data_IF_887232494285
#
_entry.id   IF_887232494285
#
_cell.length_a   1.000
_cell.length_b   1.000
_cell.length_c   1.000
_cell.angle_alpha   90.00
_cell.angle_beta   90.00
_cell.angle_gamma   90.00
#
_symmetry.space_group_name_H-M   'P 1'
#
loop_
_entity.id
_entity.type
_entity.pdbx_description
1 polymer ?
#
# COMPACT_ATOMS: atom_id res chain seq x y z
N UNK A 1 7.36 5.99 -34.74
CA UNK A 1 6.07 7.78 -34.25
C UNK A 1 5.09 6.49 -33.61
N UNK A 2 5.72 6.70 -31.84
CA UNK A 2 4.73 6.00 -31.15
C UNK A 2 3.70 7.13 -31.12
N UNK A 3 2.25 6.84 -31.00
CA UNK A 3 1.29 7.59 -30.76
C UNK A 3 1.67 8.51 -29.39
N UNK A 4 1.81 9.77 -29.66
CA UNK A 4 1.92 10.62 -28.21
C UNK A 4 0.83 10.71 -27.55
N UNK A 5 -0.24 10.35 -27.67
CA UNK A 5 -1.68 10.37 -27.12
C UNK A 5 -1.76 9.56 -25.79
N UNK A 6 -1.73 10.61 -24.65
CA UNK A 6 -2.11 9.91 -23.60
C UNK A 6 -3.78 9.71 -23.65
N UNK A 7 -3.82 8.94 -23.02
CA UNK A 7 -5.09 7.87 -22.90
C UNK A 7 -5.96 8.43 -22.77
N UNK A 8 -7.36 8.98 -23.10
CA UNK A 8 -8.83 9.25 -22.47
C UNK A 8 -9.80 8.25 -22.35
N UNK A 9 -10.05 8.90 -20.70
CA UNK A 9 -11.18 7.53 -20.34
C UNK A 9 -12.23 8.59 -20.76
N UNK A 10 -13.12 7.56 -20.42
CA UNK A 10 -14.78 8.32 -20.71
C UNK A 10 -14.97 8.95 -19.99
N UNK A 11 -16.29 10.13 -19.75
CA UNK A 11 -16.64 11.14 -18.92
C UNK A 11 -16.64 10.13 -17.41
N UNK A 12 -17.68 8.88 -17.66
CA UNK A 12 -17.78 8.49 -16.59
C UNK A 12 -17.33 6.85 -16.47
N UNK A 13 -15.73 6.68 -16.27
CA UNK A 13 -15.56 5.32 -16.59
C UNK A 13 -15.94 4.36 -15.17
N UNK A 14 -16.06 2.79 -15.94
CA UNK A 14 -16.56 1.93 -15.42
C UNK A 14 -14.73 1.36 -14.28
N UNK A 15 -15.06 1.64 -13.37
CA UNK A 15 -13.43 1.23 -12.23
C UNK A 15 -13.81 0.15 -11.70
N UNK A 16 -12.87 -0.79 -12.26
CA UNK A 16 -12.43 -2.05 -11.26
C UNK A 16 -11.76 -1.46 -9.68
N UNK A 17 -11.87 -2.58 -8.96
CA UNK A 17 -11.08 -2.58 -7.33
C UNK A 17 -10.90 -3.94 -7.37
N UNK A 18 -9.47 -4.12 -7.14
CA UNK A 18 -9.72 -5.68 -7.17
C UNK A 18 -8.88 -5.42 -5.27
N UNK A 19 -9.31 -6.37 -4.80
CA UNK A 19 -9.23 -6.92 -3.37
C UNK A 19 -9.85 -5.34 -2.61
N UNK A 20 -11.10 -5.05 -2.41
CA UNK A 20 -11.56 -4.27 -1.52
C UNK A 20 -11.47 -4.92 0.07
N UNK A 21 -10.00 -5.06 0.50
CA UNK A 21 -9.64 -4.55 1.90
C UNK A 21 -10.43 -3.43 2.59
N UNK A 22 -9.70 -2.82 3.82
CA UNK A 22 -9.92 -1.59 4.45
C UNK A 22 -9.89 -0.57 3.58
N UNK A 23 -8.72 -0.54 3.11
CA UNK A 23 -8.13 0.62 2.15
C UNK A 23 -9.05 0.34 0.66
N UNK A 24 -9.06 -0.93 0.01
CA UNK A 24 -9.91 -1.24 -1.35
C UNK A 24 -11.45 -0.38 -1.17
N UNK A 25 -12.03 -0.87 -0.36
CA UNK A 25 -13.28 -0.65 -0.03
C UNK A 25 -13.43 1.18 0.14
N UNK A 26 -12.77 1.73 0.60
CA UNK A 26 -13.01 2.96 1.07
C UNK A 26 -11.71 3.90 -0.62
N UNK A 27 -11.26 3.12 -1.08
CA UNK A 27 -10.84 3.55 -2.79
C UNK A 27 -11.95 3.92 -3.32
N UNK A 28 -12.74 2.65 -3.43
CA UNK A 28 -14.16 1.88 -4.21
C UNK A 28 -15.35 2.97 -3.66
N UNK A 29 -15.18 3.03 -2.96
CA UNK A 29 -16.43 3.69 -2.43
C UNK A 29 -16.09 5.66 -2.70
N UNK A 30 -14.80 5.95 -2.79
CA UNK A 30 -14.13 7.63 -3.04
C UNK A 30 -14.66 8.30 -4.52
N UNK A 31 -14.22 6.35 -5.41
CA UNK A 31 -14.64 6.52 -6.74
C UNK A 31 -16.23 6.45 -7.25
N UNK A 32 -16.77 6.28 -6.65
CA UNK A 32 -18.56 6.26 -7.20
C UNK A 32 -19.07 7.72 -7.43
N UNK A 33 -18.40 8.63 -7.20
CA UNK A 33 -18.95 10.10 -7.40
C UNK A 33 -18.75 10.14 -8.89
N UNK A 34 -17.39 9.67 -9.64
CA UNK A 34 -16.83 10.02 -10.91
C UNK A 34 -17.56 8.74 -11.45
N UNK A 35 -16.94 7.46 -11.31
CA UNK A 35 -17.44 6.11 -11.88
C UNK A 35 -19.01 6.07 -12.76
N UNK A 36 -19.02 5.53 -13.39
CA UNK A 36 -20.65 5.17 -14.25
C UNK A 36 -20.93 3.75 -13.19
N UNK A 37 -19.77 3.29 -12.42
CA UNK A 37 -20.03 1.92 -11.71
C UNK A 37 -18.65 1.52 -11.14
N UNK A 38 -18.61 1.13 -9.73
CA UNK A 38 -17.09 0.51 -9.59
C UNK A 38 -17.29 -0.96 -8.82
N UNK A 39 -16.39 -1.35 -9.96
CA UNK A 39 -17.16 -3.09 -9.50
C UNK A 39 -16.15 -4.01 -9.00
N UNK A 40 -15.92 -5.41 -8.36
CA UNK A 40 -15.37 -5.69 -7.46
C UNK A 40 -15.06 -7.64 -7.87
N UNK A 41 -14.14 -7.85 -7.69
CA UNK A 41 -13.99 -9.24 -8.35
C UNK A 41 -14.24 -10.18 -6.74
N UNK A 42 -15.41 -10.87 -6.99
CA UNK A 42 -15.75 -11.77 -5.77
C UNK A 42 -14.90 -12.83 -5.60
N UNK A 43 -14.74 -13.54 -6.13
CA UNK A 43 -14.20 -15.28 -6.36
C UNK A 43 -13.35 -15.46 -5.83
N UNK A 44 -13.51 -16.46 -4.41
CA UNK A 44 -12.18 -16.67 -3.50
C UNK A 44 -11.90 -15.64 -2.27
N UNK A 45 -12.79 -14.81 -2.17
CA UNK A 45 -13.13 -13.65 -1.32
C UNK A 45 -13.40 -14.57 -0.15
N UNK A 46 -13.16 -13.86 1.12
CA UNK A 46 -13.24 -14.00 2.62
C UNK A 46 -14.80 -13.28 2.56
N UNK A 47 -15.71 -13.50 3.65
CA UNK A 47 -16.56 -12.90 3.75
C UNK A 47 -16.80 -11.24 4.66
N UNK A 48 -15.70 -11.30 5.17
CA UNK A 48 -15.01 -10.28 5.29
C UNK A 48 -14.82 -8.55 4.34
N UNK A 49 -14.34 -9.72 3.35
CA UNK A 49 -14.04 -8.74 2.14
C UNK A 49 -15.15 -8.15 1.25
N UNK A 50 -16.75 -9.42 1.11
CA UNK A 50 -17.65 -9.12 0.66
C UNK A 50 -18.60 -8.18 1.72
N UNK A 51 -17.89 -8.29 2.66
CA UNK A 51 -19.13 -7.13 3.07
C UNK A 51 -18.29 -5.48 3.32
N UNK A 52 -17.80 -5.78 3.11
CA UNK A 52 -16.44 -4.10 3.24
C UNK A 52 -17.21 -4.21 1.73
N UNK A 53 -16.69 -4.21 0.95
CA UNK A 53 -17.43 -4.42 -0.72
C UNK A 53 -18.99 -3.94 -0.68
N UNK A 54 -19.55 -4.59 -0.19
CA UNK A 54 -21.32 -4.24 0.18
C UNK A 54 -21.34 -3.04 1.07
N UNK A 55 -20.74 -3.10 2.26
CA UNK A 55 -20.95 -1.46 2.83
C UNK A 55 -20.28 -0.32 2.32
N UNK A 56 -19.02 -0.51 1.01
CA UNK A 56 -18.99 0.60 0.26
C UNK A 56 -19.60 0.75 -1.02
N UNK A 57 -20.92 0.45 -1.24
CA UNK A 57 -21.74 -0.07 -2.72
C UNK A 57 -21.40 -0.63 -3.52
N UNK A 58 -19.73 -1.51 -3.37
CA UNK A 58 -18.86 -2.12 -4.64
C UNK A 58 -20.23 -3.14 -5.37
N UNK A 59 -20.39 -3.19 -6.50
CA UNK A 59 -20.45 -4.24 -7.76
C UNK A 59 -19.86 -5.26 -7.85
N UNK A 60 -20.57 -6.52 -7.04
CA UNK A 60 -19.84 -7.65 -7.34
C UNK A 60 -19.90 -8.17 -8.93
N UNK A 61 -18.47 -8.76 -9.49
CA UNK A 61 -18.50 -9.50 -10.39
C UNK A 61 -17.46 -10.48 -10.20
N UNK A 62 -18.20 -11.83 -10.88
CA UNK A 62 -17.74 -13.21 -10.82
C UNK A 62 -16.35 -13.26 -10.42
N UNK A 63 -15.44 -13.02 -11.62
CA UNK A 63 -14.36 -12.82 -10.87
C UNK A 63 -13.05 -11.96 -11.85
N UNK A 64 -11.78 -11.97 -12.00
CA UNK A 64 -10.95 -10.74 -12.07
C UNK A 64 -10.65 -10.57 -13.88
N UNK A 65 -11.00 -11.95 -14.69
CA UNK A 65 -11.15 -11.86 -15.75
C UNK A 65 -12.74 -10.77 -16.25
N UNK A 66 -13.58 -11.24 -15.64
CA UNK A 66 -14.58 -10.41 -15.79
C UNK A 66 -14.90 -9.17 -15.62
N UNK A 67 -13.80 -8.55 -14.62
CA UNK A 67 -13.66 -7.15 -14.09
C UNK A 67 -12.94 -6.91 -15.10
N UNK A 68 -11.70 -7.24 -15.73
CA UNK A 68 -10.80 -6.40 -16.85
C UNK A 68 -11.58 -6.12 -17.88
N UNK A 69 -12.87 -7.60 -18.71
CA UNK A 69 -12.94 -7.26 -19.86
C UNK A 69 -14.03 -5.97 -19.34
N UNK A 70 -14.54 -5.64 -18.08
CA UNK A 70 -15.92 -4.53 -18.13
C UNK A 70 -15.34 -3.14 -17.35
N UNK A 71 -13.71 -3.18 -17.39
CA UNK A 71 -13.33 -2.02 -16.58
C UNK A 71 -12.68 -1.22 -17.55
N UNK A 72 -12.77 0.05 -17.71
CA UNK A 72 -11.55 1.13 -18.13
C UNK A 72 -10.78 1.38 -17.46
N UNK A 73 -10.60 1.40 -16.18
CA UNK A 73 -9.98 1.88 -15.07
C UNK A 73 -9.65 0.62 -14.18
N UNK A 74 -8.30 -0.22 -13.72
CA UNK A 74 -8.01 -1.08 -12.81
C UNK A 74 -7.39 -0.34 -11.75
N UNK A 75 -7.74 -0.22 -10.56
CA UNK A 75 -6.85 -0.23 -9.29
C UNK A 75 -6.70 -1.55 -8.41
N UNK A 76 -5.62 -1.53 -8.68
CA UNK A 76 -4.97 -3.18 -7.68
C UNK A 76 -4.67 -2.37 -6.16
N UNK A 77 -5.35 -3.18 -5.47
CA UNK A 77 -4.76 -3.00 -3.69
C UNK A 77 -5.04 -3.81 -2.95
N UNK A 78 -3.80 -4.99 -2.98
CA UNK A 78 -3.74 -6.22 -2.07
C UNK A 78 -2.44 -5.77 -1.10
N UNK A 79 -2.00 -7.12 -1.01
CA UNK A 79 -0.68 -7.26 -0.29
C UNK A 79 0.47 -7.68 -1.42
N UNK A 80 1.38 -6.60 -1.01
CA UNK A 80 2.56 -6.53 -2.04
C UNK A 80 3.41 -7.85 -2.40
N UNK A 81 3.74 -8.76 -1.91
CA UNK A 81 4.01 -10.24 -2.72
C UNK A 81 2.88 -10.50 -3.76
N UNK A 82 1.47 -10.11 -3.81
CA UNK A 82 0.61 -10.68 -4.44
C UNK A 82 0.70 -9.78 -5.86
N UNK A 83 1.44 -8.02 -5.96
CA UNK A 83 0.95 -7.47 -6.79
C UNK A 83 1.00 -7.77 -7.77
N UNK A 84 2.50 -7.89 -8.53
CA UNK A 84 2.87 -8.85 -9.79
C UNK A 84 2.21 -10.21 -10.62
N UNK A 85 1.64 -10.88 -9.57
CA UNK A 85 0.98 -12.14 -9.81
C UNK A 85 -0.81 -12.02 -10.43
N UNK A 86 -1.56 -10.64 -9.47
CA UNK A 86 -2.67 -10.01 -10.08
C UNK A 86 -2.51 -9.41 -10.99
N UNK A 87 -1.06 -8.38 -11.66
CA UNK A 87 -1.32 -7.92 -12.37
C UNK A 87 -1.03 -8.53 -13.72
N UNK A 88 -0.48 -10.02 -13.79
CA UNK A 88 -0.34 -10.56 -14.83
C UNK A 88 -1.59 -11.42 -15.02
N UNK A 89 -2.53 -11.52 -14.21
CA UNK A 89 -3.62 -12.25 -14.23
C UNK A 89 -4.72 -11.06 -15.07
N UNK A 90 -4.70 -10.47 -14.51
CA UNK A 90 -5.36 -8.84 -15.20
C UNK A 90 -4.61 -8.43 -16.94
N UNK A 91 -2.97 -8.38 -17.06
CA UNK A 91 -3.19 -8.91 -18.27
C UNK A 91 -3.19 -10.09 -19.72
N UNK A 92 -3.52 -10.74 -18.66
CA UNK A 92 -3.59 -12.16 -19.68
C UNK A 92 -5.33 -11.88 -19.95
N UNK A 93 -6.12 -11.53 -19.09
CA UNK A 93 -7.91 -10.81 -19.40
C UNK A 93 -7.98 -10.16 -20.36
N UNK A 94 -6.84 -9.32 -20.64
CA UNK A 94 -6.99 -8.17 -21.40
C UNK A 94 -7.13 -8.61 -23.09
N UNK A 95 -6.70 -9.19 -23.09
CA UNK A 95 -7.02 -9.69 -24.44
C UNK A 95 -6.38 -8.95 -25.57
N UNK A 96 -5.45 -7.84 -25.26
CA UNK A 96 -4.74 -7.24 -26.57
C UNK A 96 -5.33 -5.61 -26.24
N UNK A 97 -6.19 -5.01 -25.06
CA UNK A 97 -6.13 -3.82 -24.75
C UNK A 97 -6.72 -3.58 -23.75
N UNK A 98 -5.71 -3.30 -22.77
CA UNK A 98 -5.78 -3.73 -21.05
C UNK A 98 -6.57 -2.17 -20.62
N UNK A 99 -7.08 -2.45 -19.39
CA UNK A 99 -7.61 -0.84 -19.19
C UNK A 99 -6.60 -0.27 -18.49
N UNK A 100 -6.50 1.00 -17.71
CA UNK A 100 -5.73 1.89 -17.93
C UNK A 100 -5.37 1.13 -15.79
N UNK A 101 -4.74 0.81 -15.77
CA UNK A 101 -3.90 -0.01 -14.48
C UNK A 101 -3.15 0.76 -13.49
N UNK A 102 -3.84 1.17 -12.32
CA UNK A 102 -3.58 1.57 -11.53
C UNK A 102 -2.86 0.81 -10.08
N UNK A 103 -1.46 0.75 -10.27
CA UNK A 103 -0.59 0.21 -8.93
C UNK A 103 -0.37 0.44 -7.97
N UNK A 104 -1.64 0.39 -7.11
CA UNK A 104 -1.51 0.99 -5.97
C UNK A 104 -1.19 0.61 -4.31
N UNK A 105 -0.35 -0.74 -5.09
CA UNK A 105 0.10 -1.56 -4.17
C UNK A 105 1.59 -0.77 -3.44
N UNK A 106 1.59 -1.25 -1.88
CA UNK A 106 2.71 -0.74 -1.42
C UNK A 106 4.02 -1.75 -1.66
N UNK A 107 4.20 -1.24 -3.03
CA UNK A 107 5.78 -1.99 -3.57
C UNK A 107 6.40 -0.85 -4.10
N UNK A 108 7.81 -1.77 -4.51
CA UNK A 108 9.10 -1.21 -5.17
C UNK A 108 8.80 -0.68 -6.33
N UNK A 109 9.72 0.42 -6.92
CA UNK A 109 9.62 1.16 -8.34
C UNK A 109 9.81 0.12 -9.40
N UNK A 110 10.62 -1.09 -8.96
CA UNK A 110 11.02 -2.40 -9.69
C UNK A 110 9.81 -2.71 -9.97
N UNK A 111 8.78 -3.07 -9.19
CA UNK A 111 7.92 -4.40 -9.54
C UNK A 111 6.92 -3.35 -10.21
N UNK A 112 6.77 -1.96 -10.13
CA UNK A 112 5.94 -1.16 -11.16
C UNK A 112 6.35 -0.84 -12.44
N UNK A 113 7.57 -1.27 -12.52
CA UNK A 113 8.36 -1.35 -14.20
C UNK A 113 7.81 -2.68 -14.41
N UNK A 114 7.58 -3.65 -13.78
CA UNK A 114 7.90 -4.48 -14.24
C UNK A 114 5.92 -5.03 -14.48
N UNK A 115 5.06 -4.32 -13.83
CA UNK A 115 4.35 -3.99 -14.46
C UNK A 115 3.82 -3.22 -15.60
N UNK A 116 4.20 -2.44 -15.49
CA UNK A 116 4.86 -1.66 -17.18
C UNK A 116 4.62 -2.38 -18.24
N UNK A 117 5.85 -3.48 -18.11
CA UNK A 117 6.37 -4.20 -19.28
C UNK A 117 4.82 -5.12 -19.89
N UNK A 118 4.06 -5.58 -19.00
CA UNK A 118 2.98 -6.39 -19.35
C UNK A 118 1.40 -5.67 -19.96
N UNK A 119 1.66 -4.31 -19.47
CA UNK A 119 0.33 -3.29 -20.00
C UNK A 119 0.75 -2.47 -21.19
N UNK A 120 2.28 -1.85 -20.89
CA UNK A 120 2.95 -0.71 -21.56
C UNK A 120 2.76 0.39 -20.29
N UNK A 121 3.38 1.29 -20.79
CA UNK A 121 3.97 2.51 -19.39
C UNK A 121 3.07 3.31 -19.56
N UNK A 122 2.46 3.52 -21.14
CA UNK A 122 1.03 4.32 -21.07
C UNK A 122 -0.13 3.90 -20.67
N UNK A 123 -0.28 2.88 -20.21
CA UNK A 123 -1.42 2.19 -19.74
C UNK A 123 -1.27 1.96 -17.88
N UNK A 124 -0.29 2.48 -17.32
CA UNK A 124 0.11 2.44 -16.27
C UNK A 124 0.29 3.34 -15.33
N UNK A 125 0.00 3.80 -14.08
CA UNK A 125 -0.26 4.90 -12.82
C UNK A 125 0.27 3.71 -11.94
N UNK A 126 1.41 4.49 -11.40
CA UNK A 126 2.52 4.25 -10.12
C UNK A 126 1.25 5.15 -9.10
N UNK A 127 1.00 4.30 -7.99
CA UNK A 127 0.18 4.97 -7.13
C UNK A 127 0.75 4.65 -5.73
N UNK A 128 0.58 5.89 -4.49
CA UNK A 128 1.15 5.11 -3.78
C UNK A 128 -0.19 5.67 -2.73
N UNK A 129 -0.60 5.16 -1.57
CA UNK A 129 -1.29 5.65 -0.52
C UNK A 129 -0.79 5.99 0.49
N UNK A 130 -0.79 7.11 1.40
CA UNK A 130 -0.52 7.21 2.37
C UNK A 130 -1.43 7.71 3.43
N UNK A 131 -1.79 6.83 4.80
CA UNK A 131 -2.62 7.47 5.51
C UNK A 131 -3.27 5.99 5.68
N UNK A 132 -4.27 6.56 6.76
CA UNK A 132 -5.36 5.30 7.12
C UNK A 132 -6.45 4.86 6.11
N UNK A 133 -7.46 3.89 6.11
CA UNK A 133 -8.50 3.87 4.98
C UNK A 133 -9.54 5.59 4.92
N UNK A 134 -9.32 6.12 3.80
CA UNK A 134 -10.15 7.67 3.32
C UNK A 134 -11.66 7.34 3.55
N UNK A 135 -11.98 8.05 4.78
CA UNK A 135 -13.37 8.24 5.27
C UNK A 135 -13.87 9.24 5.34
N UNK A 136 -12.47 10.23 5.70
CA UNK A 136 -12.64 11.27 6.24
C UNK A 136 -11.97 12.69 5.43
N UNK A 137 -11.93 13.40 4.64
CA UNK A 137 -10.95 14.05 4.00
C UNK A 137 -9.95 15.05 4.97
N UNK A 138 -8.58 15.62 4.88
CA UNK A 138 -7.33 15.65 5.09
C UNK A 138 -6.77 14.33 6.16
N UNK A 139 -7.14 13.08 5.71
CA UNK A 139 -6.47 12.45 6.55
C UNK A 139 -5.30 11.33 5.61
N UNK A 140 -6.30 11.34 4.04
CA UNK A 140 -5.06 10.37 3.36
C UNK A 140 -4.72 10.80 2.03
N UNK A 141 -3.66 10.80 1.70
CA UNK A 141 -3.09 11.15 0.30
C UNK A 141 -2.87 10.14 -0.30
N UNK A 142 -3.37 9.75 -1.42
CA UNK A 142 -2.79 9.33 -3.10
C UNK A 142 -1.71 9.72 -3.88
N UNK A 143 -0.64 9.59 -3.95
CA UNK A 143 0.27 10.05 -4.67
C UNK A 143 0.58 8.76 -5.84
N UNK A 144 0.68 9.87 -7.27
CA UNK A 144 0.15 9.52 -8.41
C UNK A 144 1.51 9.75 -9.39
N UNK A 145 1.73 9.01 -10.34
CA UNK A 145 2.97 8.98 -11.03
C UNK A 145 2.83 8.50 -12.73
N UNK A 146 3.08 8.89 -13.43
CA UNK A 146 2.85 8.28 -14.61
C UNK A 146 1.86 9.41 -15.81
N UNK A 147 2.08 9.04 -17.03
CA UNK A 147 1.62 9.97 -18.29
C UNK A 147 0.17 9.89 -17.53
N UNK A 148 -0.55 9.00 -17.65
CA UNK A 148 -2.17 9.10 -17.34
C UNK A 148 -2.80 9.18 -15.60
N UNK A 149 -1.39 9.87 -14.97
CA UNK A 149 -1.64 10.05 -13.55
C UNK A 149 -2.39 11.21 -13.20
N UNK A 150 -2.41 12.37 -14.04
CA UNK A 150 -3.72 13.21 -14.07
C UNK A 150 -4.76 13.00 -14.58
N UNK A 151 -5.46 12.00 -14.75
CA UNK A 151 -6.55 11.64 -15.26
C UNK A 151 -7.26 10.67 -14.39
N UNK A 152 -6.25 9.56 -13.79
CA UNK A 152 -6.69 9.20 -12.60
C UNK A 152 -7.08 10.29 -11.34
N UNK A 153 -6.18 11.07 -11.28
CA UNK A 153 -6.28 11.99 -9.73
C UNK A 153 -8.19 13.09 -10.23
N UNK A 154 -8.44 13.30 -11.10
CA UNK A 154 -9.38 13.58 -11.06
C UNK A 154 -10.84 12.89 -10.96
N UNK A 155 -10.39 11.20 -11.17
CA UNK A 155 -11.57 10.77 -10.51
C UNK A 155 -12.01 10.83 -9.25
N UNK A 156 -10.65 11.19 -8.01
CA UNK A 156 -10.78 11.23 -6.81
C UNK A 156 -10.84 13.08 -6.35
N UNK A 157 -11.63 14.01 -7.37
CA UNK A 157 -11.65 15.13 -7.06
C UNK A 157 -13.25 15.31 -6.13
N UNK A 158 -13.14 15.99 -5.19
CA UNK A 158 -14.30 16.03 -4.30
C UNK A 158 -14.14 14.98 -3.43
N UNK A 159 -13.21 13.70 -3.36
CA UNK A 159 -13.31 12.76 -2.47
C UNK A 159 -12.66 12.72 -1.13
N UNK A 160 -13.13 11.81 -0.31
CA UNK A 160 -12.17 11.95 1.11
C UNK A 160 -10.60 11.74 0.86
N UNK A 161 -9.90 11.38 -0.45
CA UNK A 161 -8.68 11.30 -0.52
C UNK A 161 -8.23 12.39 -1.39
N UNK A 162 -7.53 13.29 -0.65
CA UNK A 162 -6.04 14.21 -1.72
C UNK A 162 -5.38 13.29 -2.26
N UNK A 163 -5.47 13.32 -3.92
CA UNK A 163 -4.81 12.94 -4.97
C UNK A 163 -3.99 13.80 -5.33
N UNK A 164 -2.94 13.78 -5.73
CA UNK A 164 -1.65 14.21 -6.16
C UNK A 164 -0.53 14.00 -6.83
N UNK A 165 -0.31 14.25 -7.79
CA UNK A 165 0.62 13.96 -8.89
C UNK A 165 1.71 14.70 -8.84
N UNK A 166 3.14 13.50 -8.88
CA UNK A 166 4.41 13.74 -8.86
C UNK A 166 5.32 14.22 -10.50
N UNK A 167 4.78 13.59 -10.91
CA UNK A 167 5.05 13.75 -12.59
C UNK A 167 5.05 12.69 -13.37
N UNK A 168 5.54 12.73 -14.88
CA UNK A 168 5.32 12.00 -15.39
C UNK A 168 5.99 10.12 -14.88
N UNK A 169 6.91 10.35 -14.71
CA UNK A 169 7.80 9.03 -14.31
C UNK A 169 7.41 8.01 -13.48
N UNK A 170 7.25 6.88 -14.22
CA UNK A 170 6.95 5.41 -12.96
C UNK A 170 8.26 5.12 -12.60
N UNK A 171 7.66 4.88 -11.20
CA UNK A 171 8.37 4.59 -10.28
C UNK A 171 8.38 5.78 -8.78
N UNK A 172 8.30 7.06 -9.18
CA UNK A 172 7.86 8.18 -8.58
C UNK A 172 7.34 7.84 -7.25
N UNK A 173 6.18 7.36 -7.51
CA UNK A 173 5.10 7.49 -6.19
C UNK A 173 5.08 6.39 -5.49
N UNK A 174 5.94 5.37 -5.61
CA UNK A 174 6.38 4.02 -4.63
C UNK A 174 7.76 4.15 -4.66
N UNK A 175 8.61 5.14 -5.16
CA UNK A 175 9.63 5.62 -4.63
C UNK A 175 9.23 6.24 -3.35
N UNK A 176 8.68 7.67 -3.66
CA UNK A 176 7.68 8.21 -2.30
C UNK A 176 7.21 7.15 -1.52
N UNK A 177 6.73 6.44 -1.51
CA UNK A 177 6.46 5.59 -0.17
C UNK A 177 7.27 4.76 0.53
N UNK A 178 8.03 3.77 -0.87
CA UNK A 178 9.31 3.17 0.32
C UNK A 178 9.93 4.19 1.02
N UNK A 179 10.40 5.95 1.22
CA UNK A 179 11.22 6.64 1.45
C UNK A 179 10.00 7.41 2.83
N UNK A 180 9.27 7.36 2.73
CA UNK A 180 7.88 7.32 3.88
C UNK A 180 8.00 5.54 4.89
N UNK A 181 7.79 4.77 3.96
CA UNK A 181 7.69 3.30 5.17
C UNK A 181 8.70 3.17 5.78
N UNK A 182 10.02 3.96 5.57
CA UNK A 182 11.79 3.92 6.50
C UNK A 182 10.72 4.68 7.39
N UNK A 183 10.03 5.74 7.46
CA UNK A 183 9.75 6.90 9.04
C UNK A 183 8.92 6.13 9.52
N UNK A 184 7.52 5.97 8.62
CA UNK A 184 6.58 5.07 9.56
C UNK A 184 6.40 3.99 10.12
N UNK A 185 7.75 3.11 9.57
CA UNK A 185 7.60 1.56 10.31
C UNK A 185 8.70 1.50 10.45
N UNK A 186 9.82 1.56 9.41
CA UNK A 186 11.42 0.99 10.07
C UNK A 186 11.88 1.63 11.47
N UNK A 187 11.49 2.92 11.34
CA UNK A 187 12.04 3.68 12.57
C UNK A 187 11.09 3.03 13.96
N UNK A 188 9.77 2.76 14.09
CA UNK A 188 9.31 1.94 14.93
C UNK A 188 10.07 0.49 15.23
N UNK A 189 10.27 -0.05 14.57
CA UNK A 189 10.88 -1.12 14.51
C UNK A 189 12.45 -1.46 15.38
N UNK A 190 13.00 -0.07 15.19
CA UNK A 190 14.10 -0.31 15.75
C UNK A 190 14.09 -0.09 17.36
N UNK A 191 13.40 0.72 17.47
CA UNK A 191 12.58 1.17 19.01
C UNK A 191 12.25 -0.27 19.67
N UNK A 192 11.43 -1.36 18.68
CA UNK A 192 10.88 -2.37 19.29
C UNK A 192 12.29 -2.98 19.43
N UNK A 193 13.20 -3.24 18.69
CA UNK A 193 14.37 -3.94 18.67
C UNK A 193 15.29 -3.24 20.32
N UNK A 194 15.18 -1.88 20.09
CA UNK A 194 15.77 -1.12 21.24
C UNK A 194 15.83 -1.42 22.90
N UNK A 195 14.64 -1.59 22.58
CA UNK A 195 13.70 -2.05 24.05
C UNK A 195 13.84 -3.19 24.71
N UNK A 196 13.53 -4.24 23.36
CA UNK A 196 13.61 -5.88 23.96
C UNK A 196 15.12 -6.12 23.76
N UNK A 197 16.05 -6.16 23.65
CA UNK A 197 17.75 -5.54 23.47
C UNK A 197 17.79 -5.49 25.32
N UNK A 198 17.45 -4.21 25.75
CA UNK A 198 17.43 -3.63 26.61
C UNK A 198 16.99 -4.00 27.81
N UNK A 199 15.51 -4.87 27.84
CA UNK A 199 15.62 -5.90 28.06
C UNK A 199 16.20 -7.13 28.41
N UNK A 200 16.62 -7.60 27.41
CA UNK A 200 17.47 -8.98 27.62
C UNK A 200 18.66 -8.71 28.47
N UNK A 201 19.23 -7.52 28.43
CA UNK A 201 20.34 -6.83 29.11
C UNK A 201 20.13 -6.53 30.74
N UNK A 202 18.39 -6.45 31.50
CA UNK A 202 18.53 -5.97 32.60
C UNK A 202 18.25 -4.74 32.70
N UNK A 203 18.16 -3.46 31.29
CA UNK A 203 18.63 -1.87 31.47
C UNK A 203 17.85 -1.70 30.96
N UNK A 204 16.65 -1.79 30.92
CA UNK A 204 15.36 -1.27 30.17
C UNK A 204 14.82 0.13 31.03
N UNK A 205 15.03 -0.22 32.16
CA UNK A 205 14.12 0.67 32.93
C UNK A 205 15.68 2.40 32.93
N UNK A 206 16.54 1.98 32.97
CA UNK A 206 17.95 3.06 33.59
C UNK A 206 17.69 3.60 31.61
N UNK A 207 17.48 2.89 30.69
CA UNK A 207 17.38 2.93 29.31
C UNK A 207 15.96 4.68 29.18
N UNK A 208 15.27 3.90 29.64
CA UNK A 208 14.10 4.99 29.46
C UNK A 208 13.91 6.03 30.40
N UNK A 209 14.66 6.11 31.61
CA UNK A 209 15.07 6.99 32.16
C UNK A 209 15.99 8.07 31.26
N UNK A 210 17.14 7.37 30.71
CA UNK A 210 17.80 8.03 30.07
C UNK A 210 17.37 9.15 28.87
N UNK A 211 16.34 7.82 27.97
CA UNK A 211 15.64 8.62 26.80
C UNK A 211 14.35 9.53 27.46
N UNK A 212 13.52 9.91 28.88
CA UNK A 212 13.10 10.31 29.20
C UNK A 212 13.67 11.94 29.44
N UNK A 213 14.85 12.00 30.14
CA UNK A 213 15.87 12.94 30.45
C UNK A 213 15.98 13.77 29.00
N UNK A 214 15.92 13.42 27.98
CA UNK A 214 16.12 13.92 26.81
C UNK A 214 14.77 14.14 26.18
N UNK A 215 13.82 13.88 26.74
CA UNK A 215 12.42 14.79 26.28
C UNK A 215 12.20 13.73 24.98
N UNK A 216 12.26 12.31 25.04
CA UNK A 216 12.15 11.33 23.72
C UNK A 216 11.55 10.06 23.70
N UNK A 217 11.55 9.49 25.58
CA UNK A 217 10.46 8.36 25.99
C UNK A 217 9.32 8.34 25.52
N UNK A 218 8.51 9.33 25.23
CA UNK A 218 7.24 9.03 25.30
C UNK A 218 6.80 8.92 23.76
N UNK A 219 7.83 10.22 22.93
CA UNK A 219 6.91 9.65 21.48
C UNK A 219 7.65 8.47 21.08
N UNK A 220 9.12 7.38 21.57
CA UNK A 220 9.42 6.74 21.20
C UNK A 220 8.14 5.20 21.50
N UNK A 221 7.99 5.39 22.78
CA UNK A 221 6.98 4.29 23.30
C UNK A 221 5.59 4.02 22.72
N UNK A 222 5.34 5.53 22.03
CA UNK A 222 3.92 5.82 21.38
C UNK A 222 4.07 4.58 19.96
N UNK A 223 5.45 5.41 19.18
CA UNK A 223 5.49 4.83 18.12
C UNK A 223 5.95 3.19 18.15
N UNK A 224 6.30 2.41 19.14
CA UNK A 224 6.35 1.39 19.51
C UNK A 224 5.18 0.12 19.56
N UNK A 225 4.39 1.27 20.41
CA UNK A 225 2.95 0.27 20.55
C UNK A 225 2.44 0.47 19.46
N UNK A 226 2.10 1.24 18.71
CA UNK A 226 1.70 1.32 17.46
C UNK A 226 2.11 0.35 16.23
N UNK A 227 2.86 0.26 16.77
CA UNK A 227 4.11 -1.03 15.24
C UNK A 227 3.51 -2.54 15.81
N UNK A 228 3.05 -3.17 16.80
CA UNK A 228 2.95 -4.23 17.45
C UNK A 228 1.49 -4.77 16.88
N UNK A 229 0.42 -4.11 16.76
CA UNK A 229 -0.95 -4.66 16.44
C UNK A 229 -0.95 -4.78 14.87
N UNK A 230 0.03 -4.16 14.31
CA UNK A 230 -0.08 -4.10 12.85
C UNK A 230 1.23 -5.09 12.22
N UNK A 231 1.82 -5.52 13.12
CA UNK A 231 3.38 -5.97 12.94
C UNK A 231 3.20 -6.85 11.77
N UNK A 232 2.49 -7.80 11.04
CA UNK A 232 2.01 -9.04 10.53
C UNK A 232 2.32 -8.33 9.08
N UNK A 233 1.39 -7.13 8.96
CA UNK A 233 1.14 -6.77 7.30
C UNK A 233 2.58 -5.90 6.92
N UNK A 234 3.39 -5.31 8.09
CA UNK A 234 4.39 -4.19 7.76
C UNK A 234 5.32 -4.89 6.77
N UNK A 235 6.19 -6.26 7.36
CA UNK A 235 7.41 -7.18 7.06
C UNK A 235 7.19 -6.56 5.57
N UNK A 236 6.31 -7.10 4.41
CA UNK A 236 6.58 -7.43 2.98
C UNK A 236 6.37 -6.11 2.57
N UNK A 237 5.93 -4.61 3.36
CA UNK A 237 6.11 -3.43 3.29
C UNK A 237 7.13 -2.84 3.59
N UNK A 238 8.23 -3.13 4.48
CA UNK A 238 9.74 -3.58 4.44
C UNK A 238 10.40 -4.48 3.40
N UNK A 239 10.00 -4.85 3.29
CA UNK A 239 11.03 -5.97 1.93
C UNK A 239 10.61 -5.13 0.64
N UNK A 240 9.89 -4.97 0.31
CA UNK A 240 9.65 -3.53 -0.90
C UNK A 240 10.60 -2.11 -0.86
N UNK A 241 10.54 -1.67 0.58
CA UNK A 241 11.34 -0.25 1.33
C UNK A 241 12.67 -1.13 1.13
N UNK A 242 13.17 -1.85 0.68
CA UNK A 242 14.70 -2.56 1.20
C UNK A 242 14.95 -3.02 -0.40
N UNK A 243 14.10 -2.71 -1.12
CA UNK A 243 14.36 -3.55 -2.59
C UNK A 243 14.26 -2.03 -3.08
N UNK A 244 13.46 -1.21 -3.03
CA UNK A 244 13.94 0.40 -3.38
C UNK A 244 14.72 1.22 -3.03
N UNK A 245 15.41 0.93 -1.68
CA UNK A 245 16.71 1.26 -1.24
C UNK A 245 18.15 0.67 -2.04
N UNK A 246 17.67 -0.82 -1.77
CA UNK A 246 18.38 -1.09 -3.28
C UNK A 246 19.16 -1.07 -4.13
N UNK A 247 18.03 -0.89 -5.26
CA UNK A 247 18.08 -0.26 -6.62
C UNK A 247 18.53 0.86 -6.63
N UNK A 248 18.45 1.65 -5.56
CA UNK A 248 18.97 3.07 -5.76
C UNK A 248 20.44 3.03 -5.07
N UNK A 249 20.77 2.12 -5.03
CA UNK A 249 22.40 1.62 -4.32
C UNK A 249 22.58 2.48 -3.16
N UNK A 250 21.48 2.43 -2.29
CA UNK A 250 21.83 2.97 -0.96
C UNK A 250 21.40 1.82 0.18
N UNK A 251 22.44 1.59 1.42
CA UNK A 251 21.91 0.39 2.31
C UNK A 251 20.53 0.43 2.42
N UNK A 252 19.84 -0.68 2.88
CA UNK A 252 19.03 -1.42 2.97
C UNK A 252 18.47 -2.08 3.95
N UNK A 253 19.40 -2.11 4.93
CA UNK A 253 19.59 -3.23 5.97
C UNK A 253 18.97 -2.52 7.11
N UNK A 254 18.07 -1.12 7.39
CA UNK A 254 17.46 -0.75 7.92
C UNK A 254 16.05 -1.75 7.93
N UNK A 255 15.19 -1.19 6.64
CA UNK A 255 14.48 -2.03 6.27
C UNK A 255 14.44 -3.56 6.11
N UNK A 256 15.80 -4.45 6.24
CA UNK A 256 15.65 -5.66 5.60
C UNK A 256 15.54 -5.86 7.80
N UNK A 257 16.00 -5.15 8.31
CA UNK A 257 15.90 -5.72 9.66
C UNK A 257 14.94 -5.31 11.01
N UNK A 258 13.79 -4.35 9.86
CA UNK A 258 12.78 -4.02 10.44
C UNK A 258 11.45 -5.09 10.09
N UNK A 259 11.97 -5.51 8.77
CA UNK A 259 10.78 -6.81 8.42
C UNK A 259 11.11 -8.18 8.94
N UNK A 260 12.66 -8.00 9.93
CA UNK A 260 12.90 -9.19 10.27
C UNK A 260 12.01 -9.01 11.85
N UNK A 261 11.99 -8.16 12.35
CA UNK A 261 11.41 -7.72 13.61
C UNK A 261 10.18 -7.99 13.40
N UNK A 262 9.56 -7.01 12.44
CA UNK A 262 7.79 -7.59 12.14
C UNK A 262 7.69 -9.23 12.35
N UNK A 263 8.62 -9.98 11.22
CA UNK A 263 7.95 -11.34 11.03
C UNK A 263 7.72 -12.13 12.45
N UNK A 264 9.21 -11.41 13.72
CA UNK A 264 9.40 -12.18 14.79
C UNK A 264 8.24 -11.58 15.88
N UNK A 265 7.97 -10.94 15.65
CA UNK A 265 6.61 -10.23 16.52
C UNK A 265 5.34 -10.98 15.55
N UNK A 266 5.09 -10.96 14.59
CA UNK A 266 4.04 -12.00 14.41
C UNK A 266 4.25 -13.43 14.15
N UNK A 267 5.14 -14.09 14.33
CA UNK A 267 4.95 -15.29 14.87
C UNK A 267 5.26 -15.78 16.88
N UNK A 268 5.34 -14.56 17.38
CA UNK A 268 5.33 -15.00 18.74
C UNK A 268 4.07 -15.05 19.19
N UNK A 269 4.65 -15.85 20.18
CA UNK A 269 3.13 -16.61 21.04
C UNK A 269 2.89 -15.40 22.36
N UNK A 270 1.84 -15.42 23.10
CA UNK A 270 1.80 -14.50 24.16
C UNK A 270 3.02 -14.04 25.01
N UNK A 271 3.57 -15.14 25.36
CA UNK A 271 4.47 -15.18 26.10
C UNK A 271 5.70 -14.44 25.80
N UNK A 272 6.55 -14.35 24.83
CA UNK A 272 7.22 -14.07 24.15
C UNK A 272 6.84 -12.36 24.03
N UNK A 273 5.88 -12.47 23.24
CA UNK A 273 4.84 -10.71 23.22
C UNK A 273 5.19 -10.08 24.28
N UNK A 274 4.72 -10.39 25.57
CA UNK A 274 5.33 -9.92 27.06
C UNK A 274 6.31 -9.99 27.41
N UNK A 275 7.31 -10.91 27.41
CA UNK A 275 8.39 -10.97 27.70
C UNK A 275 9.73 -10.18 27.17
N UNK A 276 9.59 -10.32 25.64
CA UNK A 276 10.64 -9.93 24.60
C UNK A 276 10.35 -8.80 23.99
N UNK A 277 9.00 -8.77 23.59
CA UNK A 277 8.36 -7.55 23.46
C UNK A 277 8.05 -6.47 23.89
N UNK A 278 7.56 -6.86 25.29
CA UNK A 278 6.56 -6.01 26.30
C UNK A 278 5.10 -5.22 25.90
N UNK A 279 4.79 -6.49 24.90
CA UNK A 279 3.63 -6.40 24.25
C UNK A 279 2.84 -6.87 25.16
N UNK A 280 1.52 -5.99 25.78
CA UNK A 280 0.45 -6.70 26.54
C UNK A 280 -0.66 -7.45 25.80
N UNK A 281 -1.06 -8.87 25.53
CA UNK A 281 -2.10 -9.33 24.59
C UNK A 281 -3.43 -8.78 24.21
#
# INVERSE_FOLDING_TARGET
>A
MLDDRVRSLPERPVVGVLHPGAMGAAIGSALKAAASAVIWADKGRSHATAKRAELADLIAVPDVPELTRRADVVVSICPPHAALDVAREVAAAAAGDPPLYVEANAVAPQTVQAVAELFGPENVVDGAVIGPPGWTRGTTTLWLAGRCAPAVAELFAGSPFEARVLGAELGAASALKACYALQSKAIPAAWLALFATARAYGVEEALRSELDRKGSEREMTTMARRAGDRAWRWAGEMDEAAAAFAAAGLPNGFSTAAAEVYRRIAAADADELGSVWGMEG
#
